data_IF_822224454239
#
_entry.id   IF_822224454239
#
_cell.length_a   1.000
_cell.length_b   1.000
_cell.length_c   1.000
_cell.angle_alpha   90.00
_cell.angle_beta   90.00
_cell.angle_gamma   90.00
#
_symmetry.space_group_name_H-M   'P 1'
#
loop_
_entity.id
_entity.type
_entity.pdbx_description
1 polymer ?
#
# COMPACT_ATOMS: atom_id res chain seq x y z
N UNK A 1 -0.55 11.34 12.13
CA UNK A 1 -1.09 10.27 10.25
C UNK A 1 -0.27 11.20 9.32
N UNK A 2 -0.31 12.58 9.52
CA UNK A 2 0.45 13.31 8.28
C UNK A 2 2.09 13.03 7.94
N UNK A 3 2.90 13.07 9.56
CA UNK A 3 4.13 12.08 9.53
C UNK A 3 4.52 11.36 9.11
N UNK A 4 3.43 10.29 9.49
CA UNK A 4 3.81 8.84 8.32
C UNK A 4 3.42 8.77 6.92
N UNK A 5 2.83 9.61 6.53
CA UNK A 5 2.67 10.20 4.81
C UNK A 5 4.27 10.67 4.48
N UNK A 6 4.43 11.39 4.93
CA UNK A 6 5.53 12.07 4.77
C UNK A 6 7.00 10.97 4.82
N UNK A 7 6.86 10.43 6.26
CA UNK A 7 8.11 9.48 6.45
C UNK A 7 7.85 8.50 4.94
N UNK A 8 6.96 7.16 4.74
CA UNK A 8 6.66 6.68 3.79
C UNK A 8 7.26 7.34 2.62
N UNK A 9 6.67 8.73 2.21
CA UNK A 9 7.11 9.06 0.93
C UNK A 9 8.36 9.17 0.51
N UNK A 10 9.13 10.20 1.78
CA UNK A 10 10.51 10.07 1.91
C UNK A 10 11.13 8.77 1.55
N UNK A 11 10.72 7.48 2.48
CA UNK A 11 11.11 5.93 2.14
C UNK A 11 10.99 5.59 0.74
N UNK A 12 9.47 5.95 0.49
CA UNK A 12 9.85 5.50 -0.94
C UNK A 12 10.84 5.98 -2.30
N UNK A 13 10.76 7.34 -2.35
CA UNK A 13 12.00 8.11 -2.77
C UNK A 13 13.32 7.47 -2.36
N UNK A 14 13.68 7.44 -1.45
CA UNK A 14 15.23 6.67 -0.82
C UNK A 14 15.47 5.64 -1.62
N UNK A 15 14.69 4.31 -1.35
CA UNK A 15 14.51 2.77 -1.63
C UNK A 15 14.53 3.11 -3.61
N UNK A 16 13.61 3.91 -4.35
CA UNK A 16 13.45 4.06 -5.93
C UNK A 16 14.84 4.58 -6.30
N UNK A 17 15.52 5.60 -5.38
CA UNK A 17 16.80 5.92 -6.04
C UNK A 17 18.22 5.31 -5.93
N UNK A 18 18.02 4.19 -4.66
CA UNK A 18 18.86 3.31 -4.25
C UNK A 18 18.79 2.08 -4.80
N UNK A 19 17.70 1.74 -5.23
CA UNK A 19 17.07 -0.03 -5.98
C UNK A 19 18.03 0.02 -7.43
N UNK A 20 18.29 0.38 -8.37
CA UNK A 20 18.58 0.53 -9.06
C UNK A 20 20.08 0.26 -9.24
N UNK A 21 21.45 0.93 -8.12
CA UNK A 21 22.19 0.55 -7.69
C UNK A 21 22.75 -0.37 -6.98
N UNK A 22 22.01 -1.14 -6.40
CA UNK A 22 22.11 -2.67 -5.82
C UNK A 22 22.05 -3.77 -6.85
N UNK A 23 23.68 -4.56 -6.71
CA UNK A 23 23.74 -4.93 -7.58
C UNK A 23 23.20 -6.74 -7.08
N UNK A 24 23.43 -6.43 -5.34
CA UNK A 24 23.32 -7.57 -4.79
C UNK A 24 21.38 -8.47 -5.01
N UNK A 25 20.89 -9.20 -6.06
CA UNK A 25 19.82 -9.62 -5.88
C UNK A 25 18.91 -9.79 -4.90
N UNK A 26 19.68 -10.86 -3.65
CA UNK A 26 18.54 -10.74 -2.59
C UNK A 26 18.03 -9.77 -1.53
N UNK A 27 18.75 -8.65 -2.18
CA UNK A 27 18.62 -7.11 -1.18
C UNK A 27 17.64 -6.24 -2.01
N UNK A 28 17.91 -6.68 -3.43
CA UNK A 28 17.13 -6.07 -4.48
C UNK A 28 15.41 -6.44 -4.27
N UNK A 29 15.36 -7.86 -3.89
CA UNK A 29 14.41 -8.50 -3.97
C UNK A 29 13.82 -8.21 -2.42
N UNK A 30 14.37 -7.94 -1.77
CA UNK A 30 13.59 -7.69 -0.19
C UNK A 30 13.15 -6.25 -0.05
N UNK A 31 13.79 -5.27 -0.72
CA UNK A 31 13.56 -3.81 -0.90
C UNK A 31 12.75 -3.72 -1.89
N UNK A 32 12.61 -4.67 -2.92
CA UNK A 32 11.47 -4.46 -3.89
C UNK A 32 10.13 -4.79 -2.95
N UNK A 33 9.89 -5.74 -2.42
CA UNK A 33 8.87 -6.07 -1.57
C UNK A 33 8.51 -5.03 -0.09
N UNK A 34 9.53 -5.02 0.12
CA UNK A 34 9.41 -3.80 1.53
C UNK A 34 8.44 -2.28 0.67
N UNK A 35 8.95 -2.20 -0.31
CA UNK A 35 8.53 -0.84 -1.01
C UNK A 35 7.03 -1.02 -1.75
N UNK A 36 6.53 -2.57 -2.59
CA UNK A 36 5.76 -2.43 -2.79
C UNK A 36 4.20 -2.75 -1.65
N UNK A 37 4.22 -3.51 -0.54
CA UNK A 37 4.16 -3.56 0.84
C UNK A 37 3.74 -1.93 1.54
N UNK A 38 4.45 -1.18 1.40
CA UNK A 38 4.87 0.53 2.26
C UNK A 38 3.54 0.99 0.51
N UNK A 39 4.28 1.11 -0.66
CA UNK A 39 3.09 1.72 -1.54
C UNK A 39 1.62 0.82 -1.10
N UNK A 40 1.36 0.26 -0.92
CA UNK A 40 -0.22 -0.89 -1.27
C UNK A 40 -0.69 -0.42 0.40
N UNK A 41 -0.30 -0.22 1.64
CA UNK A 41 -0.48 0.63 2.84
C UNK A 41 -0.43 2.26 2.94
N UNK A 42 -0.02 2.98 2.37
CA UNK A 42 -0.07 4.30 1.65
C UNK A 42 -1.36 4.73 1.60
N UNK A 43 -1.29 3.61 0.46
CA UNK A 43 -3.00 3.98 -0.63
C UNK A 43 -3.71 3.91 0.33
N UNK A 44 -3.89 2.50 0.94
CA UNK A 44 -5.15 1.97 2.08
C UNK A 44 -5.12 3.45 2.99
N UNK A 45 -4.47 3.73 3.41
CA UNK A 45 -4.52 5.07 4.20
C UNK A 45 -5.19 6.27 4.05
N UNK A 46 -4.91 6.54 2.63
CA UNK A 46 -5.20 7.91 1.61
C UNK A 46 -6.53 7.34 1.42
N UNK A 47 -6.93 6.05 1.31
CA UNK A 47 -8.33 6.20 1.21
C UNK A 47 -9.40 6.10 2.41
N UNK A 48 -8.72 5.31 3.75
CA UNK A 48 -9.32 5.54 4.48
C UNK A 48 -9.51 6.90 5.32
N UNK A 49 -8.23 7.65 4.82
CA UNK A 49 -8.53 9.40 5.13
C UNK A 49 -9.67 10.35 4.50
N UNK A 50 -9.71 9.90 2.90
CA UNK A 50 -10.80 10.62 2.21
C UNK A 50 -11.81 9.96 2.47
N UNK A 51 -12.27 8.47 2.93
CA UNK A 51 -13.38 8.17 3.82
C UNK A 51 -14.26 9.33 4.47
N UNK A 52 -13.09 9.31 5.83
CA UNK A 52 -13.28 10.17 7.01
C UNK A 52 -13.87 11.74 6.46
N UNK A 53 -12.95 12.39 5.72
CA UNK A 53 -13.30 13.50 5.46
C UNK A 53 -14.20 13.85 4.87
N UNK A 54 -14.85 12.88 3.61
CA UNK A 54 -15.90 12.93 2.73
C UNK A 54 -17.37 12.77 4.19
N UNK A 55 -17.33 12.25 4.98
CA UNK A 55 -18.05 12.64 6.15
C UNK A 55 -19.80 11.56 5.41
N UNK A 56 -20.06 11.81 4.46
CA UNK A 56 -21.58 11.27 4.16
C UNK A 56 -21.50 10.76 2.80
N UNK A 57 -22.23 9.52 2.72
CA UNK A 57 -22.40 8.55 1.06
C UNK A 57 -21.15 8.15 1.14
N UNK A 58 -20.83 6.96 1.76
CA UNK A 58 -20.41 5.76 1.32
C UNK A 58 -21.67 4.43 1.63
N UNK A 59 -21.68 3.69 1.01
CA UNK A 59 -22.02 2.13 0.68
C UNK A 59 -21.63 1.33 1.37
N UNK A 60 -22.27 0.24 1.78
CA UNK A 60 -21.39 -0.75 2.02
C UNK A 60 -20.90 -1.62 0.86
N UNK A 61 -21.32 -1.76 -0.56
CA UNK A 61 -20.67 -1.92 -1.20
C UNK A 61 -19.32 -1.36 -1.59
N UNK A 62 -18.99 -0.39 -1.88
CA UNK A 62 -17.87 1.05 -1.56
C UNK A 62 -16.83 0.49 -0.21
N UNK A 63 -17.33 -0.18 0.90
CA UNK A 63 -16.46 -0.83 2.07
C UNK A 63 -16.05 -2.40 1.54
N UNK A 64 -17.06 -2.84 1.03
CA UNK A 64 -16.54 -4.17 0.22
C UNK A 64 -15.48 -4.28 -0.58
N UNK A 65 -15.40 -3.27 -1.82
CA UNK A 65 -14.38 -2.89 -2.62
C UNK A 65 -13.37 -2.41 -1.89
N UNK A 66 -13.27 -1.78 -0.85
CA UNK A 66 -11.94 -1.21 -0.20
C UNK A 66 -11.61 -2.69 0.23
N UNK A 67 -12.16 -3.51 1.23
CA UNK A 67 -11.72 -4.39 1.89
C UNK A 67 -10.58 -5.94 0.91
N UNK A 68 -11.79 -5.57 0.09
CA UNK A 68 -11.40 -7.17 -0.72
C UNK A 68 -10.36 -7.18 -1.73
N UNK A 69 -10.50 -5.08 -2.29
CA UNK A 69 -8.96 -4.95 -3.18
C UNK A 69 -7.89 -5.01 -2.63
N UNK A 70 -7.81 -5.31 -1.40
CA UNK A 70 -6.44 -5.23 -0.32
C UNK A 70 -6.62 -6.67 0.72
N UNK A 71 -7.32 -7.59 0.54
CA UNK A 71 -6.61 -8.57 1.29
C UNK A 71 -5.75 -9.29 0.45
N UNK A 72 -5.04 -10.17 0.35
CA UNK A 72 -3.71 -11.17 -0.41
C UNK A 72 -4.52 -12.13 -0.81
N UNK A 73 -5.52 -13.00 -0.48
CA UNK A 73 -6.27 -14.08 -0.53
C UNK A 73 -7.47 -14.47 -0.93
N UNK A 74 -7.61 -14.32 -2.23
CA UNK A 74 -9.12 -14.92 -2.60
C UNK A 74 -9.45 -16.40 -2.27
N UNK A 75 -9.92 -16.98 -1.81
CA UNK A 75 -9.38 -18.69 -1.49
C UNK A 75 -9.85 -19.35 -2.79
N UNK A 76 -8.33 -19.78 -3.21
CA UNK A 76 -8.78 -20.76 -4.50
C UNK A 76 -10.14 -21.37 -4.71
N UNK A 77 -10.77 -21.37 -6.00
CA UNK A 77 -12.34 -22.42 -6.11
C UNK A 77 -11.81 -23.93 -6.03
N UNK A 78 -11.63 -23.84 -4.71
CA UNK A 78 -11.98 -25.66 -5.24
C UNK A 78 -13.11 -25.97 -4.62
N UNK A 79 -13.93 -26.43 -5.63
CA UNK A 79 -14.93 -27.36 -5.07
C UNK A 79 -16.01 -26.80 -6.68
#
# INVERSE_FOLDING_TARGET
MEEHIQLEAKLIKKIGEKLPTIENKKVRLLLSAILADEKRHHKLLKKVLTILVRGETITEEDWWDIIWKNVPFHGAPGG
#
